data_IF_839457262397
#
_entry.id   IF_839457262397
#
_cell.length_a   1.000
_cell.length_b   1.000
_cell.length_c   1.000
_cell.angle_alpha   90.00
_cell.angle_beta   90.00
_cell.angle_gamma   90.00
#
_symmetry.space_group_name_H-M   'P 1'
#
loop_
_entity.id
_entity.type
_entity.pdbx_description
1 polymer ?
#
# COMPACT_ATOMS: atom_id res chain seq x y z
N UNK A 1 9.91 -16.52 -8.17
CA UNK A 1 10.06 -15.01 -8.02
C UNK A 1 9.03 -13.98 -8.72
N UNK A 2 9.31 -14.20 -10.52
CA UNK A 2 8.63 -13.12 -11.40
C UNK A 2 7.31 -13.18 -11.22
N UNK A 3 6.98 -14.81 -10.89
CA UNK A 3 5.25 -14.78 -10.80
C UNK A 3 4.59 -13.86 -9.62
N UNK A 4 5.47 -13.50 -8.74
CA UNK A 4 5.02 -13.01 -7.39
C UNK A 4 5.26 -11.58 -7.96
N UNK A 5 6.40 -10.95 -8.43
CA UNK A 5 6.41 -9.45 -8.89
C UNK A 5 4.89 -9.00 -9.58
N UNK A 6 4.68 -9.86 -10.33
CA UNK A 6 3.81 -9.40 -11.67
C UNK A 6 2.20 -9.44 -10.99
N UNK A 7 2.05 -10.92 -10.03
CA UNK A 7 1.13 -10.47 -8.96
C UNK A 7 1.44 -9.01 -8.12
N UNK A 8 2.63 -8.81 -7.46
CA UNK A 8 2.57 -7.05 -6.94
C UNK A 8 2.46 -5.59 -7.90
N UNK A 9 2.99 -6.23 -9.14
CA UNK A 9 2.45 -4.84 -10.20
C UNK A 9 1.17 -4.70 -10.61
N UNK A 10 0.32 -5.72 -10.88
CA UNK A 10 -0.86 -5.79 -11.52
C UNK A 10 -2.09 -5.85 -10.21
N UNK A 11 -1.75 -6.48 -9.26
CA UNK A 11 -2.62 -6.00 -7.64
C UNK A 11 -2.50 -5.73 -7.14
N UNK A 12 -1.45 -6.36 -6.22
CA UNK A 12 -1.18 -4.98 -4.52
C UNK A 12 -1.23 -3.76 -4.78
N UNK A 13 0.28 -2.88 -5.82
CA UNK A 13 0.46 -2.12 -6.17
C UNK A 13 -0.72 -1.27 -6.37
N UNK A 14 -1.60 -1.30 -7.17
CA UNK A 14 -2.52 -0.60 -8.23
C UNK A 14 -3.49 -0.54 -7.25
N UNK A 15 -3.83 -1.39 -6.47
CA UNK A 15 -5.14 -1.68 -5.26
C UNK A 15 -4.62 -0.81 -4.23
N UNK A 16 -3.58 -0.70 -3.79
CA UNK A 16 -3.00 -0.24 -2.52
C UNK A 16 -3.39 1.31 -2.68
N UNK A 17 -2.39 1.81 -4.25
CA UNK A 17 -2.44 3.31 -4.54
C UNK A 17 -3.85 4.03 -4.27
N UNK A 18 -4.96 3.24 -4.77
CA UNK A 18 -5.96 3.92 -5.07
C UNK A 18 -7.10 3.91 -3.93
N UNK A 19 -6.87 2.95 -2.80
CA UNK A 19 -7.36 3.04 -1.41
C UNK A 19 -6.52 4.17 -0.93
N UNK A 20 -5.47 4.17 -1.09
CA UNK A 20 -4.43 5.38 -0.49
C UNK A 20 -5.05 6.71 -0.92
N UNK A 21 -5.24 6.78 -2.24
CA UNK A 21 -5.62 8.36 -3.14
C UNK A 21 -7.05 8.42 -2.29
N UNK A 22 -7.97 7.58 -1.98
CA UNK A 22 -9.72 7.35 -1.55
C UNK A 22 -9.17 7.75 -0.43
N UNK A 23 -8.29 7.57 0.47
CA UNK A 23 -8.81 7.83 1.58
C UNK A 23 -7.86 8.90 2.32
N UNK A 24 -6.75 9.46 1.63
CA UNK A 24 -5.91 10.39 2.19
C UNK A 24 -5.91 11.76 1.27
N UNK A 25 -5.88 11.88 -0.17
CA UNK A 25 -5.99 12.38 -1.20
C UNK A 25 -7.05 12.61 -2.00
N UNK A 26 -8.13 12.14 -2.24
CA UNK A 26 -9.43 12.84 -3.14
C UNK A 26 -9.79 13.98 -2.30
N UNK A 27 -10.40 14.69 -2.70
CA UNK A 27 -10.98 16.18 -2.60
C UNK A 27 -12.38 15.89 -1.61
N UNK A 28 -12.46 14.75 -1.79
CA UNK A 28 -14.57 14.41 -1.76
C UNK A 28 -14.24 12.78 -1.63
N UNK A 29 -15.07 12.79 -0.04
CA UNK A 29 -15.21 11.21 -0.14
C UNK A 29 -16.12 10.50 -0.63
N UNK A 30 -15.51 9.35 -0.95
CA UNK A 30 -16.76 8.75 -2.36
C UNK A 30 -16.72 7.03 -1.66
N UNK A 31 -17.64 6.95 -1.12
CA UNK A 31 -18.00 5.83 -0.08
C UNK A 31 -18.25 4.66 -0.95
N UNK A 32 -18.39 4.46 -2.30
CA UNK A 32 -18.63 3.37 -3.03
C UNK A 32 -17.03 2.86 -3.57
N UNK A 33 -16.23 3.82 -3.71
CA UNK A 33 -15.01 4.11 -4.13
C UNK A 33 -14.24 3.53 -3.21
N UNK A 34 -14.04 4.02 -1.96
CA UNK A 34 -13.23 3.70 -0.86
C UNK A 34 -13.54 2.11 -0.08
N UNK A 35 -15.42 2.04 -0.05
CA UNK A 35 -15.34 0.53 0.24
C UNK A 35 -14.82 -0.77 -1.26
N UNK A 36 -15.24 -0.41 -2.07
CA UNK A 36 -14.31 -1.18 -3.34
C UNK A 36 -12.88 -1.34 -3.01
N UNK A 37 -12.08 -0.56 -3.07
CA UNK A 37 -11.07 -0.42 -2.74
C UNK A 37 -9.70 -1.07 -1.93
N UNK A 38 -10.96 -0.60 -0.32
CA UNK A 38 -10.67 -1.39 0.74
C UNK A 38 -10.69 -2.68 1.01
N UNK A 39 -11.76 -3.07 0.28
CA UNK A 39 -11.87 -5.05 -0.18
C UNK A 39 -10.84 -5.45 -0.54
N UNK A 40 -10.60 -4.70 -1.60
CA UNK A 40 -9.64 -5.33 -2.56
C UNK A 40 -8.91 -5.51 -2.04
N UNK A 41 -7.99 -5.04 -1.43
CA UNK A 41 -6.85 -4.69 -0.52
C UNK A 41 -6.63 -5.50 0.45
N UNK A 42 -8.00 -5.50 1.25
CA UNK A 42 -8.06 -6.60 2.45
C UNK A 42 -7.73 -8.40 1.80
N UNK A 43 -8.34 -8.43 0.58
CA UNK A 43 -8.16 -9.38 -0.47
C UNK A 43 -6.87 -9.77 -0.59
N UNK A 44 -6.24 -9.08 -1.16
CA UNK A 44 -4.61 -9.11 -1.34
C UNK A 44 -3.69 -9.41 -0.61
N UNK A 45 -4.02 -8.90 0.86
CA UNK A 45 -3.25 -8.49 2.10
C UNK A 45 -3.88 -10.40 2.49
N UNK A 46 -4.97 -10.53 2.23
CA UNK A 46 -5.30 -12.43 2.84
C UNK A 46 -4.98 -12.87 1.78
N UNK A 47 -4.36 -12.91 0.55
CA UNK A 47 -3.54 -13.81 -0.35
C UNK A 47 -2.25 -13.77 0.23
N UNK A 48 -1.51 -12.51 0.60
CA UNK A 48 -0.45 -12.98 1.00
C UNK A 48 0.07 -13.09 2.19
N UNK A 49 -1.10 -13.24 3.36
CA UNK A 49 -0.97 -13.69 4.44
C UNK A 49 -0.76 -15.44 4.48
N UNK A 50 -1.88 -15.78 3.25
CA UNK A 50 -1.86 -17.43 3.03
C UNK A 50 -0.87 -17.70 2.23
N UNK A 51 -0.24 -17.30 1.44
CA UNK A 51 1.35 -17.49 0.71
C UNK A 51 2.43 -17.43 1.65
N UNK A 52 2.71 -16.24 2.77
CA UNK A 52 3.78 -16.44 3.97
C UNK A 52 3.33 -17.82 4.90
N UNK A 53 2.42 -18.52 4.95
CA UNK A 53 2.32 -19.30 5.61
C UNK A 53 3.09 -20.54 5.55
N UNK A 54 3.88 -20.73 6.40
CA UNK A 54 4.90 -21.70 6.69
C UNK A 54 6.08 -20.87 5.88
N UNK A 55 7.00 -19.70 5.36
CA UNK A 55 7.41 -19.31 4.17
C UNK A 55 8.09 -18.03 5.60
N UNK A 56 9.39 -17.90 5.14
CA UNK A 56 9.84 -16.73 5.70
C UNK A 56 9.56 -15.06 4.33
N UNK A 57 9.52 -16.11 3.48
CA UNK A 57 9.10 -14.93 2.18
C UNK A 57 8.71 -15.25 1.20
N UNK A 58 8.38 -14.24 0.64
CA UNK A 58 6.82 -14.27 -0.59
C UNK A 58 7.66 -15.41 -1.58
N UNK A 59 8.50 -15.13 -2.12
CA UNK A 59 9.04 -16.71 -2.84
C UNK A 59 10.28 -17.92 -2.53
N UNK A 60 10.09 -17.89 -0.93
CA UNK A 60 11.16 -19.09 -0.39
C UNK A 60 12.27 -18.02 0.24
N UNK A 61 13.43 -17.62 -0.13
CA UNK A 61 14.25 -16.92 -0.12
C UNK A 61 13.77 -15.70 -0.25
N UNK A 62 14.63 -14.38 0.50
CA UNK A 62 14.01 -13.09 0.06
C UNK A 62 14.60 -12.78 -1.19
N UNK A 63 13.95 -11.89 -1.56
CA UNK A 63 13.67 -11.66 -3.14
C UNK A 63 13.38 -10.02 -3.73
N UNK A 64 13.33 -9.96 -4.80
CA UNK A 64 12.34 -8.42 -5.80
C UNK A 64 10.99 -8.34 -5.51
N UNK A 65 10.23 -9.47 -4.88
CA UNK A 65 9.18 -9.61 -4.76
C UNK A 65 8.71 -9.15 -3.63
N UNK A 66 9.81 -9.52 -2.59
CA UNK A 66 9.45 -8.99 -0.84
C UNK A 66 9.59 -7.24 -1.20
N UNK A 67 10.82 -7.02 -1.75
CA UNK A 67 11.07 -5.54 -2.31
C UNK A 67 10.23 -4.72 -2.43
N UNK A 68 9.16 -4.91 -3.60
CA UNK A 68 8.44 -4.54 -4.25
C UNK A 68 7.43 -4.63 -3.95
N UNK A 69 6.85 -5.95 -3.00
CA UNK A 69 5.28 -5.91 -1.73
C UNK A 69 5.60 -5.05 -0.58
N UNK A 70 6.61 -4.88 -0.05
CA UNK A 70 7.02 -4.39 0.97
C UNK A 70 6.21 -3.17 1.40
N UNK A 71 7.30 -1.85 0.25
CA UNK A 71 6.71 -0.90 0.16
C UNK A 71 4.94 -0.52 0.48
N UNK A 72 3.97 -1.32 -0.31
CA UNK A 72 2.39 -1.28 0.05
C UNK A 72 2.24 -1.54 0.81
N UNK A 73 3.07 -2.44 1.40
CA UNK A 73 1.99 -2.71 3.21
C UNK A 73 2.56 -1.44 4.09
N UNK A 74 3.23 -0.92 4.05
CA UNK A 74 3.87 0.16 4.94
C UNK A 74 3.06 0.90 5.32
N UNK A 75 2.06 1.66 4.51
CA UNK A 75 0.87 2.09 4.72
C UNK A 75 -0.28 1.30 5.00
N UNK A 76 -0.55 0.37 5.59
CA UNK A 76 -1.67 -0.32 5.81
C UNK A 76 -2.24 0.28 6.95
N UNK A 77 -2.39 1.41 7.68
CA UNK A 77 -2.80 2.18 8.45
C UNK A 77 -3.74 3.24 7.69
N UNK A 78 -3.24 3.68 6.63
CA UNK A 78 -3.75 4.87 5.68
C UNK A 78 -4.22 3.87 4.81
N UNK A 79 -4.22 2.83 4.51
CA UNK A 79 -5.17 2.10 3.83
C UNK A 79 -6.25 1.35 4.53
N UNK A 80 -6.25 2.04 5.93
CA UNK A 80 -7.30 1.49 6.58
C UNK A 80 -7.40 -0.57 6.88
N UNK A 81 -6.22 -0.83 6.78
CA UNK A 81 -6.11 -2.40 6.74
C UNK A 81 -5.28 -2.45 8.41
N UNK A 82 -5.75 -3.36 8.95
CA UNK A 82 -5.03 -4.14 9.81
C UNK A 82 -4.34 -5.16 9.69
N UNK A 83 -3.19 -5.28 10.46
CA UNK A 83 -2.35 -6.54 10.11
C UNK A 83 -2.44 -7.66 11.25
N UNK A 84 -2.72 -7.43 12.63
CA UNK A 84 -3.02 -8.21 13.60
C UNK A 84 -3.44 -9.25 13.39
N UNK A 85 -4.50 -9.47 12.47
CA UNK A 85 -5.87 -10.31 11.90
C UNK A 85 -4.80 -11.64 10.60
N UNK A 86 -3.66 -10.95 10.60
CA UNK A 86 -2.78 -11.36 9.47
C UNK A 86 -1.48 -11.97 9.74
N UNK A 87 -1.46 -12.68 10.75
CA UNK A 87 -0.30 -13.19 11.33
C UNK A 87 0.75 -13.41 10.85
N UNK A 88 0.90 -13.84 9.25
CA UNK A 88 1.86 -14.20 8.41
C UNK A 88 2.93 -12.90 8.00
N UNK A 89 1.49 -12.26 7.47
CA UNK A 89 1.72 -10.89 6.83
C UNK A 89 2.46 -10.08 7.87
N UNK A 90 2.25 -9.90 8.75
CA UNK A 90 2.97 -8.95 10.05
C UNK A 90 4.76 -9.48 10.62
N UNK A 91 4.48 -10.89 10.81
CA UNK A 91 5.53 -11.54 11.29
C UNK A 91 6.30 -11.32 9.80
N UNK A 92 6.21 -11.31 8.25
CA UNK A 92 6.95 -11.12 7.14
C UNK A 92 7.42 -9.56 7.19
N UNK A 93 6.14 -8.83 7.72
CA UNK A 93 6.53 -7.36 7.49
C UNK A 93 7.55 -6.93 8.74
N UNK A 94 7.19 -7.17 9.98
CA UNK A 94 7.98 -7.19 10.93
C UNK A 94 9.47 -7.50 10.76
N UNK A 95 9.80 -8.48 10.01
CA UNK A 95 11.40 -9.46 9.58
C UNK A 95 11.59 -8.44 8.31
N UNK A 96 11.11 -7.72 7.66
CA UNK A 96 11.82 -7.02 6.66
C UNK A 96 11.78 -5.46 7.29
N UNK A 97 11.06 -5.02 8.27
CA UNK A 97 11.11 -3.39 9.14
C UNK A 97 12.41 -3.80 9.43
N UNK A 98 13.35 -4.84 9.74
CA UNK A 98 14.11 -5.17 10.99
C UNK A 98 15.47 -5.04 10.48
N UNK A 99 15.12 -5.21 8.44
CA UNK A 99 16.55 -5.33 7.63
C UNK A 99 17.85 -3.79 7.64
N UNK A 100 18.70 -4.01 8.17
CA UNK A 100 19.70 -2.56 7.85
C UNK A 100 19.21 -1.88 6.57
N UNK A 101 19.46 -2.52 5.36
CA UNK A 101 19.29 -1.68 3.99
C UNK A 101 17.69 -1.39 4.21
N UNK A 102 16.34 -1.81 4.79
CA UNK A 102 15.40 -1.08 5.15
C UNK A 102 15.23 -0.07 5.88
N UNK A 103 16.00 -0.32 6.99
CA UNK A 103 16.08 1.12 8.21
C UNK A 103 16.65 2.01 7.37
N UNK A 104 17.69 2.16 6.64
CA UNK A 104 18.51 2.65 6.30
C UNK A 104 17.72 3.33 4.79
N UNK A 105 16.64 2.65 4.44
CA UNK A 105 16.12 3.11 3.05
C UNK A 105 14.81 4.35 3.95
N UNK A 106 14.29 4.25 4.81
CA UNK A 106 13.33 4.65 4.99
C UNK A 106 13.61 5.46 6.46
N UNK A 107 14.95 6.13 6.42
CA UNK A 107 15.39 6.86 7.48
C UNK A 107 15.05 8.28 6.77
N UNK A 108 14.33 8.97 7.49
CA UNK A 108 13.81 10.81 7.07
C UNK A 108 13.01 10.41 6.16
N UNK A 109 11.82 9.50 5.97
CA UNK A 109 10.97 9.26 4.76
C UNK A 109 9.68 9.36 5.90
N UNK A 110 8.92 10.17 5.06
CA UNK A 110 7.53 10.40 6.14
C UNK A 110 6.37 9.57 5.09
N UNK A 111 5.73 8.86 6.11
CA UNK A 111 4.30 8.07 5.20
C UNK A 111 3.46 9.03 4.48
N UNK A 112 3.89 8.61 3.08
CA UNK A 112 2.98 9.17 2.12
C UNK A 112 1.53 9.01 2.32
N UNK A 113 0.66 8.37 2.87
CA UNK A 113 -0.65 7.94 2.99
C UNK A 113 -0.73 8.29 4.86
N UNK A 114 -0.02 9.06 5.29
CA UNK A 114 -0.75 9.51 7.05
C UNK A 114 -1.70 10.16 7.01
N UNK A 115 -2.80 10.09 8.00
CA UNK A 115 -3.87 10.55 8.10
C UNK A 115 -3.66 12.05 8.30
N UNK A 116 -2.94 12.46 8.69
CA UNK A 116 -2.58 13.99 9.12
C UNK A 116 -2.24 14.52 8.05
N UNK A 117 -1.49 13.97 6.99
CA UNK A 117 -0.49 14.86 5.70
C UNK A 117 -1.60 15.18 5.08
N UNK A 118 -1.97 16.89 5.32
CA UNK A 118 -3.10 17.54 4.94
C UNK A 118 -1.81 18.29 3.60
N UNK A 119 -2.47 17.62 2.47
CA UNK A 119 -1.49 18.10 1.29
C UNK A 119 -1.96 19.36 0.85
N UNK A 120 -0.48 20.21 0.68
CA UNK A 120 -1.29 21.61 0.36
C UNK A 120 -1.82 21.51 -1.11
N UNK A 121 -2.60 22.63 -1.23
CA UNK A 121 -3.24 23.36 -2.69
C UNK A 121 -2.24 23.28 -3.82
N UNK A 122 -0.89 23.67 -3.83
CA UNK A 122 0.29 23.74 -4.92
C UNK A 122 0.97 22.48 -4.55
N UNK A 123 1.14 21.61 -3.76
CA UNK A 123 1.30 19.99 -3.59
C UNK A 123 0.44 18.74 -4.73
N UNK A 124 -1.00 19.26 -4.27
CA UNK A 124 -2.07 19.26 -5.21
C UNK A 124 -2.38 19.37 -6.58
N UNK A 125 -1.78 20.34 -7.03
CA UNK A 125 -1.69 20.87 -8.55
C UNK A 125 -0.57 20.65 -8.78
N UNK A 126 0.71 20.21 -8.03
CA UNK A 126 1.58 19.01 -8.44
C UNK A 126 1.51 17.64 -9.08
N UNK A 127 0.72 17.15 -7.89
CA UNK A 127 0.62 16.00 -7.92
C UNK A 127 -0.80 15.52 -8.71
N UNK A 128 -2.13 16.01 -9.11
CA UNK A 128 -2.89 15.83 -9.75
C UNK A 128 -3.76 16.59 -11.09
N UNK A 129 -2.75 17.69 -10.76
CA UNK A 129 -2.69 19.07 -11.87
C UNK A 129 -3.79 20.10 -11.36
N UNK A 130 -4.60 21.16 -12.43
CA UNK A 130 -5.34 21.53 -12.10
C UNK A 130 -6.37 20.83 -12.34
N UNK A 131 -7.55 21.03 -11.57
CA UNK A 131 -9.06 20.10 -11.77
C UNK A 131 -9.47 20.79 -12.93
N UNK A 132 -9.96 19.95 -14.03
CA UNK A 132 -10.37 20.19 -15.23
C UNK A 132 -11.75 20.61 -14.79
N UNK A 133 -12.03 21.82 -15.45
CA UNK A 133 -13.21 22.58 -15.08
C UNK A 133 -14.19 22.30 -16.89
N UNK A 134 -14.66 20.66 -15.61
CA UNK A 134 -16.25 20.19 -17.06
C UNK A 134 -16.47 18.92 -16.22
N UNK A 135 -17.61 19.32 -15.57
CA UNK A 135 -18.55 17.82 -15.46
C UNK A 135 -19.93 18.34 -14.71
N UNK A 136 -20.14 19.72 -15.39
CA UNK A 136 -21.36 20.09 -15.66
C UNK A 136 -21.97 20.34 -16.84
N UNK A 137 -22.67 19.19 -17.29
CA UNK A 137 -24.03 18.65 -18.07
C UNK A 137 -24.45 17.82 -17.91
#
# INVERSE_FOLDING_TARGET
VIKWLFWQVGGLGPMAGQIGHFNVYAPEKIPYAIDRYSRETARLYKVLNTRLAGRAFIAGDYSIADMASYPWIVPHKGHGQALDDLPHLKRWFETIAKRPAVIKAYAGTEDSYSCDRRTSDEERKILFGTPSAKAAS
#
